data_IF_007466858130
#
_entry.id   IF_007466858130
#
_cell.length_a   1.000
_cell.length_b   1.000
_cell.length_c   1.000
_cell.angle_alpha   90.00
_cell.angle_beta   90.00
_cell.angle_gamma   90.00
#
_symmetry.space_group_name_H-M   'P 1'
#
loop_
_entity.id
_entity.type
_entity.pdbx_description
1 polymer ?
#
# COMPACT_ATOMS: atom_id res chain seq x y z
N UNK A 1 22.07 26.90 -0.41
CA UNK A 1 20.83 26.58 -1.53
C UNK A 1 20.78 24.77 -1.99
N UNK A 2 22.09 24.51 -2.00
CA UNK A 2 21.71 22.93 -2.10
C UNK A 2 21.42 22.11 -1.19
N UNK A 3 21.54 22.41 -0.08
CA UNK A 3 20.53 21.20 0.87
C UNK A 3 19.13 21.61 0.78
N UNK A 4 18.74 22.81 0.68
CA UNK A 4 17.00 23.04 0.21
C UNK A 4 16.59 21.83 -0.70
N UNK A 5 17.31 21.94 -1.94
CA UNK A 5 16.65 21.12 -3.16
C UNK A 5 16.88 19.65 -2.89
N UNK A 6 18.02 19.44 -2.16
CA UNK A 6 18.07 17.65 -1.80
C UNK A 6 16.83 17.42 -0.36
N UNK A 7 16.19 18.04 0.35
CA UNK A 7 15.22 18.42 1.10
C UNK A 7 14.00 18.24 0.69
N UNK A 8 14.26 18.84 -0.14
CA UNK A 8 12.38 19.13 -1.02
C UNK A 8 12.52 17.59 -1.78
N UNK A 9 13.30 17.09 -2.45
CA UNK A 9 12.97 16.17 -3.29
C UNK A 9 13.41 14.62 -2.13
N UNK A 10 13.94 15.05 -1.44
CA UNK A 10 13.69 13.76 -0.58
C UNK A 10 12.40 13.61 0.23
N UNK A 11 11.23 15.02 0.47
CA UNK A 11 9.93 15.27 0.73
C UNK A 11 9.31 14.29 -0.35
N UNK A 12 9.40 14.34 -1.56
CA UNK A 12 8.95 12.95 -2.18
C UNK A 12 8.69 11.45 -1.73
N UNK A 13 9.60 11.10 -1.33
CA UNK A 13 9.77 9.83 -0.56
C UNK A 13 8.30 9.33 0.24
N UNK A 14 7.14 10.41 1.13
CA UNK A 14 5.92 10.58 2.09
C UNK A 14 6.44 9.60 3.08
N UNK A 15 7.50 9.78 4.10
CA UNK A 15 7.67 8.97 4.94
C UNK A 15 6.95 8.76 6.02
N UNK A 16 5.51 9.18 6.29
CA UNK A 16 4.54 8.67 7.11
C UNK A 16 4.02 7.12 6.25
N UNK A 17 4.16 7.11 4.58
CA UNK A 17 3.23 5.78 4.23
C UNK A 17 4.72 5.15 4.38
N UNK A 18 5.66 5.38 4.30
CA UNK A 18 6.80 4.36 4.51
C UNK A 18 6.70 3.85 5.90
N UNK A 19 6.56 4.57 7.12
CA UNK A 19 6.22 4.27 8.29
C UNK A 19 5.49 2.98 7.91
N UNK A 20 4.25 3.14 7.71
CA UNK A 20 2.65 2.51 7.21
C UNK A 20 2.78 1.47 6.66
N UNK A 21 3.87 1.29 5.77
CA UNK A 21 4.64 -0.06 4.89
C UNK A 21 4.79 -0.95 5.55
N UNK A 22 6.15 -0.66 6.67
CA UNK A 22 6.95 -0.93 7.50
C UNK A 22 5.85 -1.43 8.77
N UNK A 23 4.99 -1.25 9.28
CA UNK A 23 4.46 -1.74 10.09
C UNK A 23 3.53 -2.78 9.39
N UNK A 24 3.03 -2.92 8.53
CA UNK A 24 2.08 -3.26 7.71
C UNK A 24 3.14 -5.21 6.90
N UNK A 25 4.15 -4.99 6.96
CA UNK A 25 5.51 -5.54 6.37
C UNK A 25 5.69 -6.63 8.13
N UNK A 26 5.99 -5.87 8.90
CA UNK A 26 6.06 -6.51 10.38
C UNK A 26 4.72 -7.16 10.74
N UNK A 27 3.74 -6.67 10.50
CA UNK A 27 2.42 -7.40 10.88
C UNK A 27 2.41 -9.22 10.14
N UNK A 28 2.76 -9.08 8.90
CA UNK A 28 2.80 -10.23 8.33
C UNK A 28 4.32 -10.99 9.09
N UNK A 29 5.17 -10.69 8.86
CA UNK A 29 5.83 -11.38 9.45
C UNK A 29 6.15 -11.96 10.95
N UNK A 30 5.67 -10.53 11.71
CA UNK A 30 4.77 -11.38 13.08
C UNK A 30 3.95 -12.09 12.93
N UNK A 31 2.80 -12.16 12.22
CA UNK A 31 2.21 -12.91 12.25
C UNK A 31 2.10 -14.95 11.74
N UNK A 32 3.26 -14.67 11.12
CA UNK A 32 4.14 -15.77 10.86
C UNK A 32 4.95 -16.43 11.93
N UNK A 33 5.49 -15.63 12.12
CA UNK A 33 6.05 -16.15 13.87
C UNK A 33 4.86 -16.47 15.19
N UNK A 34 3.84 -15.85 15.51
CA UNK A 34 2.77 -16.20 15.56
C UNK A 34 2.46 -17.55 15.74
N UNK A 35 1.95 -17.74 14.38
CA UNK A 35 1.54 -19.31 14.12
C UNK A 35 2.64 -20.26 14.15
N UNK A 36 4.06 -19.96 14.64
CA UNK A 36 5.46 -21.10 15.27
C UNK A 36 6.19 -21.04 13.88
N UNK A 37 6.56 -20.01 13.06
CA UNK A 37 7.44 -19.90 12.07
C UNK A 37 8.45 -19.50 13.45
N UNK A 38 9.98 -19.90 13.23
CA UNK A 38 11.01 -19.18 14.34
C UNK A 38 11.33 -17.90 13.11
N UNK A 39 11.56 -16.41 13.98
CA UNK A 39 11.93 -15.33 13.44
C UNK A 39 13.79 -15.81 12.71
N UNK A 40 13.90 -15.18 12.15
CA UNK A 40 14.88 -15.22 10.90
C UNK A 40 15.20 -13.61 10.68
N UNK A 41 16.40 -13.36 11.39
CA UNK A 41 16.60 -11.79 11.35
C UNK A 41 16.75 -10.92 10.02
N UNK A 42 17.75 -11.98 9.23
CA UNK A 42 18.51 -12.00 8.27
C UNK A 42 17.43 -12.17 7.14
N UNK A 43 16.68 -13.06 6.95
CA UNK A 43 15.82 -12.85 6.28
C UNK A 43 14.72 -11.78 6.22
N UNK A 44 14.42 -11.17 7.48
CA UNK A 44 13.67 -10.06 7.59
C UNK A 44 14.04 -9.37 7.08
N UNK A 45 15.55 -8.40 7.71
CA UNK A 45 16.47 -6.86 7.05
C UNK A 45 16.06 -7.24 5.84
N UNK A 46 16.52 -8.55 4.94
CA UNK A 46 16.98 -8.37 3.49
C UNK A 46 15.47 -8.80 2.96
N UNK A 47 14.67 -8.92 3.48
CA UNK A 47 12.95 -9.23 2.80
C UNK A 47 12.39 -7.84 3.02
N UNK A 48 12.87 -7.02 3.88
CA UNK A 48 11.98 -5.48 4.14
C UNK A 48 13.37 -4.88 3.58
N UNK A 49 14.45 -4.48 3.07
CA UNK A 49 15.43 -3.87 2.25
C UNK A 49 14.28 -4.47 0.68
N UNK A 50 14.26 -5.12 0.03
CA UNK A 50 13.35 -5.60 -0.78
C UNK A 50 12.22 -4.81 -1.00
N UNK A 51 11.41 -4.81 0.10
CA UNK A 51 10.35 -4.40 0.25
C UNK A 51 10.00 -2.65 -0.06
N UNK A 52 11.25 -1.71 0.76
CA UNK A 52 11.52 -0.74 0.82
C UNK A 52 12.07 -0.31 -0.06
N UNK A 53 12.82 -0.65 -1.03
CA UNK A 53 12.60 -0.25 -1.96
C UNK A 53 11.85 -0.16 -3.52
N UNK A 54 11.43 -1.47 -3.46
CA UNK A 54 9.71 -1.24 -4.28
C UNK A 54 8.66 -0.61 -3.58
N UNK A 55 8.76 0.06 -2.39
CA UNK A 55 7.46 0.81 -1.67
C UNK A 55 7.97 2.44 -1.94
N UNK A 56 8.99 2.77 -2.13
CA UNK A 56 9.39 4.07 -2.09
C UNK A 56 9.51 4.35 -3.67
N UNK A 57 9.87 3.45 -4.91
CA UNK A 57 9.84 3.30 -5.82
C UNK A 57 8.31 4.08 -6.55
N UNK A 58 7.25 3.73 -5.76
CA UNK A 58 6.05 4.05 -6.18
C UNK A 58 5.81 5.35 -5.96
N UNK A 59 6.33 6.03 -4.62
CA UNK A 59 6.23 7.58 -4.52
C UNK A 59 6.58 8.32 -5.58
N UNK A 60 7.82 8.08 -6.08
CA UNK A 60 8.69 8.54 -6.93
C UNK A 60 8.41 8.77 -8.26
N UNK A 61 7.74 7.10 -9.02
CA UNK A 61 6.69 6.85 -9.98
C UNK A 61 5.55 7.74 -10.04
N UNK A 62 4.76 7.74 -9.08
CA UNK A 62 3.58 8.35 -8.35
C UNK A 62 3.23 10.00 -9.22
N UNK A 63 4.27 10.19 -8.45
CA UNK A 63 4.66 11.97 -8.50
C UNK A 63 5.14 11.97 -9.76
N UNK A 64 5.76 11.24 -10.50
CA UNK A 64 6.56 11.86 -11.83
C UNK A 64 5.39 11.34 -12.82
N UNK A 65 4.54 10.48 -12.89
CA UNK A 65 3.23 10.26 -13.61
C UNK A 65 2.08 10.85 -13.37
N UNK A 66 1.79 11.19 -12.05
CA UNK A 66 0.92 12.11 -11.98
C UNK A 66 1.14 14.22 -12.24
N UNK A 67 2.36 14.32 -11.78
CA UNK A 67 2.44 15.42 -11.99
C UNK A 67 1.44 16.63 -12.44
N UNK A 68 0.75 16.01 -13.74
CA UNK A 68 -0.06 17.17 -14.49
C UNK A 68 -1.37 16.96 -14.31
N UNK A 69 -1.65 15.71 -13.44
CA UNK A 69 -3.18 15.76 -12.56
C UNK A 69 -3.21 16.32 -11.76
N UNK A 70 -1.86 16.31 -10.91
CA UNK A 70 -1.67 16.53 -9.13
C UNK A 70 -1.78 17.97 -8.74
N UNK A 71 -1.73 18.88 -10.18
CA UNK A 71 -2.04 20.21 -10.46
C UNK A 71 -3.74 20.98 -9.83
N UNK A 72 -4.36 19.58 -10.48
CA UNK A 72 -6.02 20.18 -9.92
C UNK A 72 -6.39 19.82 -8.66
N UNK A 73 -5.48 18.88 -7.78
CA UNK A 73 -5.49 18.69 -6.70
C UNK A 73 -5.07 20.06 -5.50
N UNK A 74 -5.47 19.85 -4.32
CA UNK A 74 -4.92 20.27 -3.31
C UNK A 74 -4.20 19.12 -2.26
N UNK A 75 -2.39 19.74 -2.33
CA UNK A 75 -1.70 18.72 -2.27
C UNK A 75 -2.17 18.31 -0.35
N UNK A 76 -1.90 16.93 0.48
CA UNK A 76 -2.18 17.13 1.66
C UNK A 76 -1.55 15.77 2.43
N UNK A 77 -1.57 15.74 3.90
CA UNK A 77 -0.67 15.16 4.32
C UNK A 77 -0.98 13.52 3.79
N UNK A 78 -1.96 13.38 3.11
CA UNK A 78 -2.02 12.02 2.86
C UNK A 78 -3.00 11.92 1.34
N UNK A 79 -3.20 12.60 1.05
CA UNK A 79 -3.59 13.05 -0.51
C UNK A 79 -3.01 14.26 -1.40
N UNK A 80 -3.45 14.16 -2.66
CA UNK A 80 -2.78 15.36 -3.67
C UNK A 80 -1.37 15.23 -4.12
N UNK A 81 -0.80 14.17 -4.06
CA UNK A 81 0.98 13.80 -4.52
C UNK A 81 1.34 14.64 -3.23
N UNK A 82 2.88 14.67 -3.47
CA UNK A 82 3.91 15.37 -2.79
C UNK A 82 3.70 16.66 -2.68
N UNK A 83 3.07 17.43 -4.38
CA UNK A 83 3.44 18.70 -4.13
C UNK A 83 4.94 19.37 -4.54
N UNK A 84 5.83 18.26 -4.60
CA UNK A 84 6.88 18.80 -4.69
C UNK A 84 7.13 18.73 -6.53
N UNK A 85 6.60 18.26 -7.32
CA UNK A 85 6.88 18.69 -8.65
C UNK A 85 6.02 20.29 -8.99
N UNK A 86 5.06 20.40 -8.74
CA UNK A 86 4.57 21.82 -8.47
C UNK A 86 5.35 23.03 -8.62
N UNK A 87 6.11 22.80 -7.44
CA UNK A 87 7.06 23.91 -7.30
C UNK A 87 8.73 23.82 -7.87
N UNK A 88 8.79 22.28 -8.16
CA UNK A 88 10.09 21.93 -8.69
C UNK A 88 9.98 21.12 -9.86
N UNK A 89 9.58 21.32 -11.23
CA UNK A 89 9.33 20.80 -12.28
C UNK A 89 10.89 20.09 -12.83
N UNK A 90 11.68 20.73 -12.37
CA UNK A 90 13.30 20.23 -12.49
C UNK A 90 13.32 18.73 -12.11
N UNK A 91 12.79 18.24 -11.15
CA UNK A 91 13.12 17.26 -10.43
C UNK A 91 12.00 15.52 -11.10
N UNK A 92 11.46 16.24 -12.14
CA UNK A 92 10.75 15.51 -12.53
C UNK A 92 10.83 14.20 -13.34
N UNK A 93 12.51 14.52 -14.24
CA UNK A 93 13.24 13.48 -14.57
C UNK A 93 14.00 12.20 -13.52
N UNK A 94 14.43 13.25 -12.34
CA UNK A 94 15.62 12.75 -11.22
C UNK A 94 14.04 11.42 -10.88
N UNK A 95 12.90 12.19 -10.36
CA UNK A 95 11.86 11.25 -10.13
C UNK A 95 12.11 9.60 -10.38
N UNK A 96 11.68 10.30 -11.83
CA UNK A 96 11.31 9.03 -12.61
C UNK A 96 12.85 7.66 -12.49
N UNK A 97 14.07 8.40 -13.00
CA UNK A 97 15.30 7.94 -12.98
C UNK A 97 15.28 7.30 -11.17
N UNK A 98 15.31 7.60 -9.82
CA UNK A 98 14.94 7.54 -8.99
C UNK A 98 14.07 5.92 -8.72
N UNK A 99 13.04 6.29 -8.86
CA UNK A 99 11.76 5.32 -9.47
C UNK A 99 12.24 4.00 -9.82
N UNK A 100 12.81 4.13 -11.51
CA UNK A 100 13.19 2.66 -12.01
C UNK A 100 14.47 1.87 -11.40
N UNK A 101 15.82 3.12 -10.70
CA UNK A 101 17.00 2.48 -10.34
C UNK A 101 16.55 1.89 -8.63
N UNK A 102 15.40 2.22 -8.23
CA UNK A 102 14.93 1.55 -6.61
C UNK A 102 14.04 0.28 -7.29
N UNK A 103 13.27 0.02 -8.45
CA UNK A 103 12.55 -0.84 -8.93
C UNK A 103 13.71 -2.22 -9.19
N UNK A 104 14.79 -1.93 -10.09
CA UNK A 104 16.42 -2.70 -10.27
C UNK A 104 16.99 -2.57 -9.22
N UNK A 105 17.22 -1.92 -8.16
CA UNK A 105 17.33 -2.50 -6.89
C UNK A 105 16.74 -3.49 -6.03
N UNK A 106 15.30 -3.34 -6.40
CA UNK A 106 14.61 -4.47 -5.39
C UNK A 106 14.42 -5.82 -6.06
N UNK A 107 14.76 -5.61 -7.32
CA UNK A 107 14.45 -7.05 -8.13
C UNK A 107 15.85 -7.31 -7.73
N UNK A 108 17.27 -6.77 -8.08
CA UNK A 108 18.36 -7.79 -7.73
C UNK A 108 18.52 -7.95 -6.44
N UNK A 109 18.18 -7.45 -5.04
CA UNK A 109 17.71 -7.88 -4.23
C UNK A 109 17.13 -9.31 -3.54
N UNK A 110 15.89 -8.85 -4.57
CA UNK A 110 14.97 -10.46 -4.69
C UNK A 110 15.72 -11.55 -5.29
N UNK A 111 16.47 -11.15 -6.08
CA UNK A 111 17.69 -12.31 -7.13
C UNK A 111 18.26 -13.01 -6.23
N UNK A 112 19.02 -11.77 -5.24
CA UNK A 112 20.03 -12.33 -3.98
C UNK A 112 19.82 -13.28 -2.72
N UNK A 113 18.47 -12.45 -2.65
CA UNK A 113 17.37 -13.30 -1.56
C UNK A 113 17.18 -14.83 -1.93
N UNK A 114 17.20 -15.36 -3.58
CA UNK A 114 16.58 -16.80 -3.89
C UNK A 114 18.00 -17.36 -3.40
N UNK A 115 19.04 -16.75 -3.84
CA UNK A 115 20.49 -17.39 -3.70
C UNK A 115 21.01 -17.18 -3.09
N UNK A 116 21.01 -16.86 -1.82
CA UNK A 116 21.85 -16.49 0.15
C UNK A 116 21.31 -17.63 0.32
N UNK A 117 19.33 -17.80 0.04
CA UNK A 117 18.89 -18.64 0.98
C UNK A 117 17.76 -19.49 0.66
N UNK A 118 18.37 -19.77 -0.25
CA UNK A 118 18.08 -21.17 -1.21
C UNK A 118 16.01 -20.85 -1.43
N UNK A 119 15.49 -19.86 -1.67
CA UNK A 119 13.93 -19.70 -1.30
C UNK A 119 13.87 -19.89 -3.24
N UNK A 120 12.09 -20.51 -3.39
CA UNK A 120 12.28 -20.77 -4.58
C UNK A 120 12.12 -19.88 -5.91
N UNK A 121 11.95 -20.21 -6.91
CA UNK A 121 11.78 -19.49 -7.53
C UNK A 121 10.53 -18.19 -7.79
N UNK A 122 9.66 -18.59 -7.35
CA UNK A 122 8.33 -17.74 -7.26
C UNK A 122 8.41 -16.95 -6.11
N UNK A 123 9.36 -16.59 -5.50
CA UNK A 123 9.69 -15.38 -4.62
C UNK A 123 9.66 -14.35 -5.94
N UNK A 124 10.54 -14.36 -6.73
CA UNK A 124 10.56 -13.37 -8.02
C UNK A 124 9.70 -12.96 -8.46
N UNK A 125 8.65 -13.52 -8.65
CA UNK A 125 7.10 -13.66 -9.31
C UNK A 125 6.86 -12.46 -8.38
N UNK A 126 6.52 -12.73 -7.12
CA UNK A 126 5.83 -12.04 -6.02
C UNK A 126 6.90 -10.76 -6.32
N UNK A 127 8.25 -10.59 -6.04
CA UNK A 127 9.06 -9.32 -5.76
C UNK A 127 8.39 -8.32 -7.11
N UNK A 128 8.27 -9.37 -8.14
CA UNK A 128 7.71 -8.64 -9.38
C UNK A 128 6.80 -7.62 -9.69
N UNK A 129 5.46 -8.71 -8.87
CA UNK A 129 4.31 -8.18 -9.19
C UNK A 129 4.00 -7.08 -8.02
N UNK A 130 4.51 -7.21 -7.04
CA UNK A 130 4.74 -5.93 -5.71
C UNK A 130 5.45 -4.62 -6.65
N UNK A 131 6.30 -4.80 -7.33
CA UNK A 131 7.16 -3.23 -7.98
C UNK A 131 6.19 -3.39 -9.58
N UNK A 132 5.33 -4.05 -10.11
CA UNK A 132 4.18 -3.91 -11.36
C UNK A 132 2.96 -3.35 -10.91
N UNK A 133 2.67 -3.99 -9.91
CA UNK A 133 1.61 -3.46 -9.39
C UNK A 133 2.09 -1.32 -9.04
N UNK A 134 2.67 -1.69 -8.05
CA UNK A 134 3.28 -0.13 -7.96
C UNK A 134 3.59 1.28 -9.37
N UNK A 135 3.98 0.51 -9.94
CA UNK A 135 4.50 1.34 -11.64
C UNK A 135 3.01 1.32 -12.53
N UNK A 136 2.58 0.24 -12.35
CA UNK A 136 1.35 0.49 -13.16
C UNK A 136 0.44 1.62 -12.12
N UNK A 137 0.61 1.57 -11.60
CA UNK A 137 -0.73 2.64 -10.35
C UNK A 137 -1.08 3.53 -11.43
N UNK A 138 0.28 4.10 -11.79
CA UNK A 138 -0.07 5.67 -12.42
C UNK A 138 0.42 5.71 -13.82
N UNK A 139 1.33 4.87 -14.33
CA UNK A 139 2.31 4.65 -15.26
C UNK A 139 1.51 4.14 -16.46
N UNK A 140 1.70 4.39 -18.06
CA UNK A 140 0.76 4.11 -19.03
C UNK A 140 1.64 3.04 -19.26
N UNK A 141 1.04 1.55 -20.17
CA UNK A 141 -0.03 2.17 -20.59
C UNK A 141 -1.58 1.81 -19.91
N UNK A 142 -1.47 1.14 -18.61
CA UNK A 142 -2.14 0.76 -18.09
C UNK A 142 -3.20 1.42 -16.82
N UNK A 143 -2.48 2.31 -15.92
CA UNK A 143 -2.74 3.31 -15.32
C UNK A 143 -3.70 3.54 -14.50
N UNK A 144 -3.98 2.50 -13.03
CA UNK A 144 -5.14 1.59 -12.48
C UNK A 144 -5.65 2.71 -11.91
N UNK A 145 -5.36 3.49 -11.66
CA UNK A 145 -5.66 4.47 -10.51
C UNK A 145 -6.49 5.37 -11.75
N UNK A 146 -6.29 5.89 -12.98
CA UNK A 146 -7.14 6.08 -13.61
C UNK A 146 -8.43 5.31 -14.72
N UNK A 147 -8.56 4.54 -14.25
CA UNK A 147 -9.39 3.67 -14.60
C UNK A 147 -10.26 3.07 -13.68
N UNK A 148 -10.38 3.11 -12.48
CA UNK A 148 -11.36 2.58 -11.61
C UNK A 148 -10.57 1.41 -11.13
N UNK A 149 -9.48 0.96 -11.32
CA UNK A 149 -8.67 0.01 -10.37
C UNK A 149 -7.61 0.30 -9.65
N UNK A 150 -7.57 1.68 -8.97
CA UNK A 150 -6.49 2.15 -8.13
C UNK A 150 -7.20 1.83 -6.89
N UNK A 151 -8.54 1.63 -6.67
CA UNK A 151 -9.21 0.79 -5.59
C UNK A 151 -8.96 -0.71 -4.84
N UNK A 152 -9.02 -1.56 -6.29
CA UNK A 152 -8.62 -3.26 -5.55
C UNK A 152 -7.24 -3.12 -5.98
N UNK A 153 -6.55 -2.15 -6.43
CA UNK A 153 -4.79 -1.90 -6.65
C UNK A 153 -4.47 -1.84 -5.35
N UNK A 154 -4.95 -0.84 -4.82
CA UNK A 154 -4.16 -0.53 -3.03
C UNK A 154 -4.99 -1.44 -2.46
N UNK A 155 -6.16 -1.94 -2.05
CA UNK A 155 -6.63 -2.98 -1.18
C UNK A 155 -5.68 -4.18 -1.70
N UNK A 156 -5.47 -4.72 -2.39
CA UNK A 156 -4.55 -5.86 -2.90
C UNK A 156 -3.13 -5.63 -2.16
N UNK A 157 -2.60 -4.18 -2.56
CA UNK A 157 -0.90 -3.83 -1.86
C UNK A 157 -1.37 -3.79 -0.42
N UNK A 158 -2.46 -3.42 0.63
CA UNK A 158 -2.47 -2.98 1.56
C UNK A 158 -2.52 -4.54 2.22
N UNK A 159 -3.76 -5.35 1.86
CA UNK A 159 -4.29 -6.83 2.36
C UNK A 159 -3.19 -8.21 2.44
N UNK A 160 -2.76 -7.77 0.57
CA UNK A 160 -1.97 -8.89 0.09
C UNK A 160 0.08 -9.03 -0.30
N UNK A 161 0.01 -7.78 -0.82
CA UNK A 161 1.61 -8.36 -1.26
C UNK A 161 2.26 -7.31 -0.20
N UNK A 162 1.85 -6.42 0.97
CA UNK A 162 2.80 -5.52 1.75
C UNK A 162 3.01 -6.56 3.38
N UNK A 163 1.80 -7.20 3.80
CA UNK A 163 1.74 -8.15 4.64
C UNK A 163 2.17 -9.60 3.89
N UNK A 164 2.09 -10.13 2.66
CA UNK A 164 2.37 -11.30 2.58
C UNK A 164 3.77 -11.15 2.08
N UNK A 165 4.83 -10.21 1.68
CA UNK A 165 6.00 -9.97 1.61
C UNK A 165 6.94 -10.33 2.73
N UNK A 166 6.43 -9.58 4.16
CA UNK A 166 6.61 -10.30 5.60
C UNK A 166 6.17 -11.23 5.90
N UNK A 167 5.40 -11.89 5.76
CA UNK A 167 5.22 -13.04 5.99
C UNK A 167 5.85 -14.47 5.08
N UNK A 168 6.12 -13.89 3.98
CA UNK A 168 6.63 -14.83 3.05
C UNK A 168 8.33 -15.07 3.34
N UNK A 169 8.97 -13.99 3.64
CA UNK A 169 10.21 -13.85 4.36
C UNK A 169 10.76 -14.96 5.13
N UNK A 170 9.70 -15.05 6.40
CA UNK A 170 9.70 -15.58 7.44
C UNK A 170 9.38 -17.20 7.23
N UNK A 171 8.19 -17.39 6.75
CA UNK A 171 7.72 -18.58 5.94
C UNK A 171 8.56 -19.15 4.92
N UNK A 172 8.75 -18.52 3.51
CA UNK A 172 9.17 -19.38 2.90
C UNK A 172 7.75 -19.87 2.03
N UNK A 173 6.60 -19.90 2.42
CA UNK A 173 5.29 -20.42 1.79
C UNK A 173 4.51 -19.42 2.23
N UNK A 174 3.13 -19.39 1.00
CA UNK A 174 1.48 -19.23 1.68
C UNK A 174 1.01 -20.11 1.97
N UNK A 175 0.61 -20.32 2.86
CA UNK A 175 -0.72 -21.21 3.14
C UNK A 175 -2.32 -20.34 3.68
N UNK A 176 -3.18 -21.63 4.30
CA UNK A 176 -4.71 -21.00 4.68
C UNK A 176 -4.57 -19.87 5.21
N UNK A 177 -3.36 -19.53 6.28
CA UNK A 177 -3.26 -19.18 7.78
C UNK A 177 -3.26 -17.43 7.35
N UNK A 178 -2.21 -17.22 6.64
CA UNK A 178 -2.21 -16.16 5.90
C UNK A 178 -3.45 -15.25 4.99
N UNK A 179 -4.51 -16.12 5.08
CA UNK A 179 -5.71 -15.35 4.47
C UNK A 179 -6.27 -14.89 5.61
N UNK A 180 -6.09 -15.49 6.83
CA UNK A 180 -6.86 -14.70 8.11
C UNK A 180 -6.74 -13.33 8.32
N UNK A 181 -5.27 -12.70 7.88
CA UNK A 181 -4.52 -11.24 8.05
C UNK A 181 -4.62 -10.51 6.37
N UNK A 182 -4.77 -11.71 5.27
CA UNK A 182 -4.55 -10.55 4.09
C UNK A 182 -6.30 -10.05 4.09
N UNK A 183 -7.09 -10.88 4.24
CA UNK A 183 -8.80 -10.67 4.00
C UNK A 183 -9.15 -9.51 4.49
N UNK A 184 -9.14 -9.58 5.86
CA UNK A 184 -9.29 -8.12 6.76
C UNK A 184 -7.88 -7.11 6.20
N UNK A 185 -6.95 -6.90 6.39
CA UNK A 185 -6.71 -6.06 5.54
C UNK A 185 -6.31 -5.53 3.94
N UNK A 186 -7.10 -6.31 3.14
CA UNK A 186 -7.73 -5.80 1.80
C UNK A 186 -8.86 -4.91 1.94
N UNK A 187 -9.98 -5.44 2.88
CA UNK A 187 -11.41 -4.42 3.00
C UNK A 187 -10.73 -3.20 3.69
N UNK A 188 -9.40 -2.98 4.99
CA UNK A 188 -9.24 -1.81 5.26
C UNK A 188 -8.47 -1.24 4.31
N UNK A 189 -7.74 -1.51 3.25
CA UNK A 189 -7.16 -0.90 2.37
C UNK A 189 -8.12 -0.78 1.29
N UNK A 190 -9.23 -1.03 1.14
CA UNK A 190 -10.59 -0.77 0.29
C UNK A 190 -11.26 0.80 1.20
N UNK A 191 -11.32 0.43 2.51
CA UNK A 191 -11.52 1.60 3.44
C UNK A 191 -10.64 2.70 2.98
N UNK A 192 -9.16 2.44 3.34
CA UNK A 192 -8.43 3.56 3.56
C UNK A 192 -8.51 4.31 2.27
N UNK A 193 -8.37 3.45 1.20
CA UNK A 193 -8.23 4.81 -0.20
C UNK A 193 -9.52 4.93 -0.61
N UNK A 194 -10.66 4.65 -0.40
CA UNK A 194 -12.22 5.33 -0.79
C UNK A 194 -11.99 6.67 0.40
N UNK A 195 -11.45 6.45 1.32
CA UNK A 195 -11.03 7.46 2.42
C UNK A 195 -10.61 8.61 1.83
N UNK A 196 -9.45 8.34 1.32
CA UNK A 196 -8.47 9.13 0.90
C UNK A 196 -8.97 10.02 -0.82
N UNK A 197 -9.66 8.87 -1.64
CA UNK A 197 -10.09 9.72 -2.70
C UNK A 197 -11.36 10.68 -2.57
N UNK A 198 -11.72 10.87 -1.18
CA UNK A 198 -13.16 11.95 -0.49
C UNK A 198 -12.50 13.47 -1.12
N UNK A 199 -11.53 13.50 -0.76
CA UNK A 199 -11.01 14.93 -0.55
C UNK A 199 -10.07 15.42 -2.05
N UNK A 200 -9.95 14.44 -2.85
CA UNK A 200 -8.90 14.72 -4.21
C UNK A 200 -10.68 14.05 -5.35
N UNK A 201 -11.59 14.02 -4.96
CA UNK A 201 -12.75 13.90 -5.89
C UNK A 201 -12.54 15.01 -7.20
N UNK A 202 -12.64 16.11 -6.51
CA UNK A 202 -13.02 17.32 -7.35
C UNK A 202 -12.21 17.83 -8.55
N UNK A 203 -10.42 17.62 -7.85
CA UNK A 203 -9.38 17.19 -8.71
C UNK A 203 -9.04 16.44 -9.87
N UNK A 204 -9.41 14.90 -9.28
CA UNK A 204 -9.92 14.02 -9.91
C UNK A 204 -10.42 13.39 -11.22
N UNK A 205 -11.68 14.16 -10.93
CA UNK A 205 -12.65 14.64 -11.75
C UNK A 205 -12.02 15.70 -12.83
N UNK A 206 -11.45 16.65 -13.01
CA UNK A 206 -10.53 17.59 -14.12
C UNK A 206 -9.34 17.21 -14.15
N UNK A 207 -8.99 16.24 -13.72
CA UNK A 207 -7.80 15.63 -14.33
C UNK A 207 -8.32 14.41 -15.12
N UNK A 208 -9.24 13.89 -15.23
CA UNK A 208 -10.06 12.96 -15.58
C UNK A 208 -9.65 11.56 -15.35
N UNK A 209 -9.39 11.61 -13.74
CA UNK A 209 -8.75 10.27 -13.33
C UNK A 209 -10.28 9.63 -12.79
N UNK A 210 -10.86 8.53 -13.40
CA UNK A 210 -11.82 8.02 -12.82
C UNK A 210 -12.02 6.59 -11.92
N UNK A 211 -11.56 7.52 -10.53
CA UNK A 211 -11.89 6.64 -9.59
C UNK A 211 -13.21 6.39 -8.96
N UNK A 212 -13.43 5.65 -8.18
CA UNK A 212 -14.54 5.35 -7.73
C UNK A 212 -15.53 6.27 -7.04
N UNK A 213 -14.88 7.24 -6.30
CA UNK A 213 -15.40 8.15 -5.73
C UNK A 213 -15.72 9.88 -6.12
N UNK A 214 -14.29 9.74 -7.64
CA UNK A 214 -15.01 10.91 -9.02
C UNK A 214 -15.66 10.41 -9.45
N UNK A 215 -16.23 8.83 -10.04
CA UNK A 215 -17.10 8.61 -11.10
C UNK A 215 -18.51 8.41 -9.98
N UNK A 216 -18.47 8.16 -9.29
CA UNK A 216 -20.15 8.01 -8.22
C UNK A 216 -20.42 8.51 -6.97
N UNK A 217 -19.17 9.78 -7.12
CA UNK A 217 -19.56 10.76 -5.64
C UNK A 217 -19.48 10.38 -4.57
N UNK A 218 -19.23 11.52 -3.53
CA UNK A 218 -18.89 11.44 -2.17
C UNK A 218 -19.64 10.03 -1.55
N UNK A 219 -21.21 10.30 -1.73
CA UNK A 219 -22.07 9.71 -0.89
C UNK A 219 -21.54 8.00 -1.01
N UNK A 220 -21.52 7.63 -2.22
CA UNK A 220 -21.37 6.21 -2.82
C UNK A 220 -19.95 5.78 -1.91
N UNK A 221 -18.96 6.62 -2.35
CA UNK A 221 -17.55 6.60 -1.03
C UNK A 221 -17.25 6.09 0.18
N UNK A 222 -18.39 7.45 0.86
CA UNK A 222 -18.75 6.87 2.24
C UNK A 222 -19.24 5.70 2.36
N UNK A 223 -20.27 4.90 1.55
CA UNK A 223 -21.17 4.09 1.33
C UNK A 223 -20.15 2.61 1.47
N UNK A 224 -19.53 3.12 0.31
CA UNK A 224 -18.30 1.51 0.08
C UNK A 224 -17.37 1.64 1.61
N UNK A 225 -16.74 2.57 2.16
CA UNK A 225 -16.23 2.98 3.23
C UNK A 225 -16.96 1.99 4.36
N UNK A 226 -18.20 2.05 4.53
CA UNK A 226 -18.87 1.42 5.92
C UNK A 226 -19.04 0.29 5.65
N UNK A 227 -19.24 -0.14 4.30
CA UNK A 227 -19.34 -1.92 4.12
C UNK A 227 -17.95 -2.45 3.89
N UNK A 228 -16.83 -2.10 3.35
CA UNK A 228 -15.41 -2.38 3.67
C UNK A 228 -15.70 -2.91 5.04
N UNK A 229 -15.34 -1.48 6.37
CA UNK A 229 -14.97 -1.65 7.15
C UNK A 229 -15.43 -2.61 7.76
N UNK A 230 -17.15 -3.03 7.65
CA UNK A 230 -17.78 -3.83 8.43
C UNK A 230 -17.28 -5.52 7.84
N UNK A 231 -17.28 -5.41 6.80
CA UNK A 231 -16.33 -6.83 6.24
C UNK A 231 -14.89 -7.28 6.84
N UNK A 232 -14.30 -6.07 6.84
CA UNK A 232 -13.05 -6.25 7.53
C UNK A 232 -13.07 -6.83 9.06
N UNK A 233 -14.12 -6.36 9.76
CA UNK A 233 -14.42 -7.08 10.85
C UNK A 233 -15.23 -8.42 11.04
N UNK A 234 -16.07 -8.42 10.32
CA UNK A 234 -16.69 -9.40 10.30
C UNK A 234 -15.08 -10.57 9.98
N UNK A 235 -14.83 -10.53 8.95
CA UNK A 235 -13.53 -11.10 8.73
C UNK A 235 -12.80 -11.38 9.74
N UNK A 236 -12.43 -10.69 10.51
CA UNK A 236 -11.69 -10.51 11.81
C UNK A 236 -11.99 -11.62 13.12
N UNK A 237 -13.49 -11.52 13.19
CA UNK A 237 -14.02 -12.05 13.79
C UNK A 237 -14.30 -13.62 14.16
N UNK A 238 -14.54 -14.09 12.50
CA UNK A 238 -14.82 -15.44 12.01
C UNK A 238 -13.37 -16.27 13.03
N UNK A 239 -11.85 -16.15 12.33
CA UNK A 239 -11.07 -16.90 13.15
C UNK A 239 -11.27 -16.65 14.62
N UNK A 240 -11.89 -15.98 15.04
CA UNK A 240 -12.02 -15.84 16.88
C UNK A 240 -12.50 -16.68 16.43
N UNK A 241 -13.99 -16.98 16.56
CA UNK A 241 -14.72 -17.87 16.67
C UNK A 241 -14.92 -19.39 16.57
N UNK A 242 -13.90 -19.74 15.30
CA UNK A 242 -13.55 -20.96 14.90
C UNK A 242 -12.29 -21.78 15.12
N UNK A 243 -11.42 -21.02 16.25
CA UNK A 243 -10.29 -21.16 16.86
C UNK A 243 -10.12 -20.27 17.89
N UNK A 244 -9.47 -21.24 19.11
CA UNK A 244 -9.47 -20.71 20.00
C UNK A 244 -7.67 -20.23 20.52
N UNK A 245 -7.28 -20.51 19.43
CA UNK A 245 -5.52 -20.04 19.36
C UNK A 245 -6.08 -18.60 18.30
N UNK A 246 -6.58 -17.94 18.13
CA UNK A 246 -6.71 -16.80 17.59
C UNK A 246 -7.51 -15.92 18.31
N UNK A 247 -7.46 -15.92 19.70
CA UNK A 247 -8.14 -15.05 20.54
C UNK A 247 -7.27 -13.67 20.30
N UNK A 248 -6.24 -13.58 20.18
CA UNK A 248 -5.19 -12.67 20.02
C UNK A 248 -5.76 -11.10 18.76
N UNK A 249 -6.46 -11.93 18.24
CA UNK A 249 -6.84 -10.88 17.29
C UNK A 249 -8.42 -10.15 17.23
N UNK A 250 -9.01 -10.39 19.28
CA UNK A 250 -10.10 -9.84 19.61
C UNK A 250 -9.99 -8.37 19.65
N UNK A 251 -8.50 -8.11 19.83
CA UNK A 251 -8.27 -6.58 20.05
C UNK A 251 -7.89 -5.99 18.93
N UNK A 252 -7.84 -6.54 17.80
CA UNK A 252 -7.85 -5.84 16.45
C UNK A 252 -9.21 -5.86 15.65
N UNK A 253 -10.61 -6.72 16.60
CA UNK A 253 -11.75 -6.35 16.37
C UNK A 253 -12.14 -5.27 17.27
N UNK A 254 -11.86 -5.02 18.26
CA UNK A 254 -12.35 -3.50 18.96
C UNK A 254 -11.80 -2.35 18.26
N UNK A 255 -10.66 -2.46 17.92
CA UNK A 255 -9.88 -1.25 17.21
C UNK A 255 -10.19 -1.03 16.16
N UNK A 256 -10.86 -1.95 15.36
CA UNK A 256 -11.62 -1.80 14.26
C UNK A 256 -12.91 -1.15 14.25
N UNK A 257 -13.71 -1.01 15.12
CA UNK A 257 -14.56 -0.40 15.45
C UNK A 257 -14.49 1.30 15.45
N UNK A 258 -13.38 1.68 15.37
CA UNK A 258 -12.72 3.10 15.11
C UNK A 258 -13.15 3.87 13.54
N UNK A 259 -12.57 3.37 12.91
CA UNK A 259 -12.34 3.31 11.49
C UNK A 259 -14.17 2.94 11.14
N UNK A 260 -15.03 2.18 11.73
CA UNK A 260 -16.22 2.19 11.19
C UNK A 260 -17.06 3.18 11.73
N UNK A 261 -17.08 3.29 13.10
CA UNK A 261 -17.16 4.86 13.89
C UNK A 261 -17.42 6.05 12.55
N UNK A 262 -16.03 6.15 12.30
CA UNK A 262 -15.79 7.38 11.22
C UNK A 262 -16.07 7.21 9.93
N UNK A 263 -16.19 6.07 9.50
CA UNK A 263 -17.33 6.32 8.18
C UNK A 263 -18.65 6.33 8.07
N UNK A 264 -19.05 5.88 9.40
CA UNK A 264 -20.39 6.03 9.51
C UNK A 264 -20.66 7.75 9.84
N UNK A 265 -20.02 8.11 10.71
CA UNK A 265 -20.21 10.01 11.03
C UNK A 265 -20.22 10.40 9.77
N UNK A 266 -18.65 10.34 8.71
CA UNK A 266 -18.88 10.71 7.23
C UNK A 266 -19.93 10.73 6.62
N UNK A 267 -20.48 9.77 6.58
CA UNK A 267 -22.12 8.98 5.97
C UNK A 267 -22.90 10.00 6.42
N UNK A 268 -23.02 10.46 7.74
CA UNK A 268 -24.29 10.81 8.37
C UNK A 268 -24.20 12.76 8.30
N UNK A 269 -22.76 13.03 8.10
CA UNK A 269 -22.67 14.69 7.72
C UNK A 269 -22.64 14.82 6.77
#
# INVERSE_FOLDING_TARGET
MIGNKILQFVKMARFHFIIAGFLLFCTGALYAVIIGTPFQLDHFCLGYAIFFLAHLSVHYSNDYFDRDTDQFGIPGPISGGSGVLRVHPEFAIWAKRSAITLIVGSITLGIIYIFLFKAHWWFLLFVLAGNLMGWFYSAPPIRLSYRGLGEIATATTIGFLIPGMGYLVMKGSFDFAFMFIAIPFFFFGYFFITSVEIPDMAGDQKAEKWTLVARKGRQFGLQIAVLATILAITSLAIPILVSAGMRNLFLLTIFSVIPLCSSIWGLVT
#
